data_IF_322039986171
#
_entry.id   IF_322039986171
#
_cell.length_a   1.000
_cell.length_b   1.000
_cell.length_c   1.000
_cell.angle_alpha   90.00
_cell.angle_beta   90.00
_cell.angle_gamma   90.00
#
_symmetry.space_group_name_H-M   'P 1'
#
loop_
_entity.id
_entity.type
_entity.pdbx_description
1 polymer ?
#
# COMPACT_ATOMS: atom_id res chain seq x y z
N UNK A 1 -40.27 52.10 31.66
CA UNK A 1 -38.44 52.93 30.94
C UNK A 1 -37.86 52.04 32.37
N UNK A 2 -38.01 51.90 33.39
CA UNK A 2 -36.74 51.08 34.24
C UNK A 2 -37.17 49.34 33.72
N UNK A 3 -37.58 48.73 33.79
CA UNK A 3 -37.90 47.52 33.24
C UNK A 3 -37.32 47.06 32.28
N UNK A 4 -37.45 47.90 30.98
CA UNK A 4 -37.20 47.18 29.77
C UNK A 4 -35.21 47.65 29.69
N UNK A 5 -35.27 48.58 30.58
CA UNK A 5 -33.58 48.93 30.88
C UNK A 5 -33.12 47.58 31.66
N UNK A 6 -33.61 47.28 32.72
CA UNK A 6 -33.19 45.65 33.09
C UNK A 6 -33.07 44.55 32.47
N UNK A 7 -33.93 44.27 31.33
CA UNK A 7 -33.78 43.01 30.44
C UNK A 7 -32.58 43.39 29.79
N UNK A 8 -32.43 44.39 29.34
CA UNK A 8 -31.26 44.81 28.03
C UNK A 8 -29.78 44.75 28.80
N UNK A 9 -29.83 45.40 30.20
CA UNK A 9 -28.48 44.98 31.00
C UNK A 9 -28.44 43.12 31.21
N UNK A 10 -29.72 42.85 31.31
CA UNK A 10 -29.62 40.92 31.38
C UNK A 10 -29.27 40.46 30.34
N UNK A 11 -29.48 40.86 29.41
CA UNK A 11 -29.36 40.20 27.86
C UNK A 11 -27.16 40.88 27.30
N UNK A 12 -27.29 42.07 28.02
CA UNK A 12 -25.67 42.10 27.74
C UNK A 12 -24.36 41.32 28.30
N UNK A 13 -25.38 40.96 29.95
CA UNK A 13 -24.56 39.97 30.45
C UNK A 13 -24.54 38.82 29.85
N UNK A 14 -25.44 38.06 29.33
CA UNK A 14 -25.23 36.93 28.97
C UNK A 14 -24.51 36.92 27.19
N UNK A 15 -24.44 37.49 26.21
CA UNK A 15 -23.70 37.85 25.63
C UNK A 15 -22.13 38.00 25.74
N UNK A 16 -21.84 38.32 27.13
CA UNK A 16 -20.61 38.56 27.32
C UNK A 16 -19.80 37.49 27.59
N UNK A 17 -20.46 36.25 28.26
CA UNK A 17 -20.36 34.72 28.35
C UNK A 17 -20.09 34.01 27.19
N UNK A 18 -20.46 33.94 26.13
CA UNK A 18 -20.39 33.11 24.89
C UNK A 18 -18.52 33.28 24.64
N UNK A 19 -17.68 33.71 25.02
CA UNK A 19 -16.31 33.42 24.54
C UNK A 19 -15.71 32.28 25.63
N UNK A 20 -15.98 31.10 25.46
CA UNK A 20 -15.31 30.00 25.76
C UNK A 20 -14.54 30.12 25.01
N UNK A 21 -13.00 30.21 25.41
CA UNK A 21 -11.73 30.00 24.90
C UNK A 21 -12.04 28.64 24.49
N UNK A 22 -11.75 27.42 23.75
CA UNK A 22 -11.47 26.44 23.49
C UNK A 22 -10.15 25.96 23.47
N UNK A 23 -10.10 25.54 24.99
CA UNK A 23 -8.51 24.97 25.41
C UNK A 23 -7.74 23.51 24.81
N UNK A 24 -8.83 23.30 23.94
CA UNK A 24 -8.85 21.73 23.44
C UNK A 24 -7.70 21.79 22.57
N UNK A 25 -7.24 22.68 22.28
CA UNK A 25 -6.33 23.34 21.00
C UNK A 25 -4.52 23.11 21.33
N UNK A 26 -4.51 22.72 22.63
CA UNK A 26 -2.77 23.47 22.96
C UNK A 26 -2.20 22.27 23.06
N UNK A 27 -2.42 20.80 23.01
CA UNK A 27 -1.88 19.89 22.66
C UNK A 27 -1.63 19.32 21.34
N UNK A 28 -1.54 19.56 20.38
CA UNK A 28 -1.11 19.06 19.14
C UNK A 28 0.69 18.54 19.02
N UNK A 29 0.60 17.46 19.64
CA UNK A 29 1.72 16.66 19.08
C UNK A 29 2.24 16.69 17.46
N UNK A 30 3.17 17.60 17.24
CA UNK A 30 3.27 17.46 15.51
C UNK A 30 4.35 16.28 15.29
N UNK A 31 3.37 15.21 14.77
CA UNK A 31 3.88 13.95 14.19
C UNK A 31 4.21 14.05 13.09
N UNK A 32 5.57 13.56 12.35
CA UNK A 32 6.64 13.87 11.44
C UNK A 32 6.31 12.54 10.71
N UNK A 33 5.72 12.76 9.63
CA UNK A 33 5.09 11.48 8.62
C UNK A 33 6.43 10.48 8.41
N UNK A 34 6.16 9.41 7.93
CA UNK A 34 7.22 8.35 7.51
C UNK A 34 7.01 8.66 6.15
N UNK A 35 7.72 8.85 5.14
CA UNK A 35 8.01 8.44 3.60
C UNK A 35 8.81 7.58 3.11
N UNK A 36 8.08 6.89 2.10
CA UNK A 36 8.62 5.97 1.89
C UNK A 36 9.10 6.21 -0.28
N UNK A 37 10.14 5.61 -0.21
CA UNK A 37 10.51 6.14 -1.33
C UNK A 37 11.04 4.62 -2.05
N UNK A 38 10.76 4.30 -3.44
CA UNK A 38 11.26 3.25 -3.89
C UNK A 38 12.71 3.95 -4.59
N UNK A 39 14.00 3.19 -4.82
CA UNK A 39 15.07 3.22 -5.26
C UNK A 39 14.78 3.33 -6.97
N UNK A 40 15.36 4.55 -8.02
CA UNK A 40 15.31 4.16 -9.47
C UNK A 40 13.73 4.41 -9.59
N UNK A 41 13.20 5.38 -8.57
CA UNK A 41 11.94 6.05 -9.04
C UNK A 41 10.84 5.11 -10.19
N UNK A 42 11.09 3.66 -9.53
CA UNK A 42 10.41 2.45 -10.80
C UNK A 42 9.46 2.55 -9.89
N UNK A 43 7.85 2.83 -10.45
CA UNK A 43 6.89 2.71 -9.73
C UNK A 43 5.54 1.91 -10.65
N UNK A 44 6.57 1.08 -11.79
CA UNK A 44 6.14 -0.22 -12.39
C UNK A 44 7.41 -0.91 -12.92
N UNK A 45 7.12 -2.17 -12.67
CA UNK A 45 7.70 -3.31 -12.95
C UNK A 45 6.95 -4.51 -13.60
N UNK A 46 7.76 -5.31 -14.60
CA UNK A 46 7.37 -6.55 -15.46
C UNK A 46 8.16 -7.78 -14.78
N UNK A 47 7.62 -8.65 -14.72
CA UNK A 47 8.23 -9.58 -13.98
C UNK A 47 7.23 -10.76 -14.52
N UNK A 48 8.38 -12.23 -14.96
CA UNK A 48 7.46 -13.88 -15.35
C UNK A 48 7.09 -14.31 -13.84
N UNK A 49 5.40 -14.88 -13.96
CA UNK A 49 4.87 -15.72 -12.98
C UNK A 49 5.72 -16.53 -12.33
N UNK A 50 5.97 -16.61 -10.75
CA UNK A 50 7.13 -17.33 -10.43
C UNK A 50 8.28 -16.99 -9.97
N UNK A 51 8.93 -16.23 -10.87
CA UNK A 51 10.19 -15.35 -10.62
C UNK A 51 9.92 -14.35 -9.35
N UNK A 52 11.40 -14.34 -9.04
CA UNK A 52 11.07 -13.49 -7.48
C UNK A 52 11.75 -12.28 -7.73
N UNK A 53 10.74 -11.01 -7.19
CA UNK A 53 10.85 -9.76 -7.57
C UNK A 53 11.51 -9.35 -6.00
N UNK A 54 12.29 -8.43 -6.34
CA UNK A 54 13.61 -7.58 -5.16
C UNK A 54 13.22 -6.24 -5.20
N UNK A 55 12.90 -5.78 -4.08
CA UNK A 55 12.34 -4.35 -3.84
C UNK A 55 12.96 -4.03 -2.45
N UNK A 56 14.14 -2.71 -2.79
CA UNK A 56 14.16 -2.21 -1.47
C UNK A 56 14.08 -0.85 -1.27
N UNK A 57 13.07 -0.50 -0.40
CA UNK A 57 12.61 0.89 -0.22
C UNK A 57 13.52 0.91 0.81
N UNK A 58 13.56 2.73 0.49
CA UNK A 58 14.12 4.12 1.09
C UNK A 58 13.23 4.36 2.05
N UNK A 59 12.91 4.36 3.32
CA UNK A 59 12.17 5.07 4.67
C UNK A 59 13.21 5.98 5.45
N UNK A 60 12.37 7.23 5.27
CA UNK A 60 12.40 8.44 6.08
C UNK A 60 11.73 8.20 7.11
N UNK A 61 12.08 7.38 8.27
CA UNK A 61 11.65 7.11 9.68
C UNK A 61 11.73 8.69 10.69
N UNK A 62 11.89 9.64 9.92
CA UNK A 62 11.56 11.45 10.77
C UNK A 62 11.82 11.19 12.53
N UNK A 63 12.64 10.47 13.03
CA UNK A 63 12.97 10.32 14.35
C UNK A 63 11.83 8.70 15.19
N UNK A 64 11.46 7.78 14.44
CA UNK A 64 10.90 6.69 14.75
C UNK A 64 11.85 5.79 15.20
N UNK A 65 12.01 4.70 15.62
CA UNK A 65 12.89 4.00 16.05
C UNK A 65 12.38 2.89 15.69
N UNK A 66 13.22 1.51 14.49
CA UNK A 66 13.18 1.00 14.06
C UNK A 66 12.22 -0.53 14.82
N UNK A 67 12.57 -0.79 15.72
CA UNK A 67 11.70 -1.55 17.10
C UNK A 67 10.46 -1.41 17.02
N UNK A 68 9.94 0.18 16.71
CA UNK A 68 8.06 0.97 16.42
C UNK A 68 7.81 0.63 15.17
N UNK A 69 8.83 0.62 14.12
CA UNK A 69 7.83 0.14 12.66
C UNK A 69 7.59 -1.09 12.23
N UNK A 70 6.94 -1.34 12.08
CA UNK A 70 6.00 -2.72 11.40
C UNK A 70 5.84 -3.02 10.01
N UNK A 71 5.99 -3.31 8.67
CA UNK A 71 6.03 -3.43 7.53
C UNK A 71 5.43 -4.92 7.15
N UNK A 72 4.20 -4.44 5.82
CA UNK A 72 3.11 -5.41 5.60
C UNK A 72 3.30 -5.01 3.88
N UNK A 73 3.90 -6.32 3.14
CA UNK A 73 3.34 -6.01 1.56
C UNK A 73 2.43 -7.01 1.20
N UNK A 74 1.26 -5.84 0.49
CA UNK A 74 0.40 -6.83 0.11
C UNK A 74 0.43 -6.69 -1.68
N UNK A 75 -0.15 -7.81 -2.58
CA UNK A 75 -0.64 -7.79 -3.87
C UNK A 75 -2.04 -7.76 -3.95
N UNK A 76 -2.65 -7.36 -4.79
CA UNK A 76 -3.83 -7.10 -5.07
C UNK A 76 -4.52 -6.02 -6.72
N UNK A 77 -5.37 -7.03 -7.07
CA UNK A 77 -5.90 -6.23 -8.38
C UNK A 77 -6.40 -7.41 -9.27
N UNK A 78 -6.95 -7.18 -10.30
CA UNK A 78 -7.58 -7.68 -11.32
C UNK A 78 -8.07 -9.50 -11.24
N UNK A 79 -9.36 -9.17 -10.09
CA UNK A 79 -10.06 -10.25 -9.76
C UNK A 79 -9.09 -11.01 -8.56
N UNK A 80 -7.73 -10.55 -8.23
CA UNK A 80 -6.69 -11.32 -7.43
C UNK A 80 -7.18 -11.00 -6.30
N UNK A 81 -7.31 -11.67 -5.20
CA UNK A 81 -8.02 -11.28 -3.51
C UNK A 81 -6.43 -10.40 -2.87
N UNK A 82 -6.49 -9.98 -1.78
CA UNK A 82 -5.83 -8.76 -1.54
C UNK A 82 -5.12 -10.16 -0.69
N UNK A 83 -3.39 -10.17 -0.82
CA UNK A 83 -2.91 -11.35 -0.38
C UNK A 83 -1.62 -10.40 0.36
N UNK A 84 -1.57 -10.55 1.35
CA UNK A 84 0.02 -10.63 2.08
C UNK A 84 0.94 -11.35 1.91
N UNK A 85 2.21 -10.75 1.44
CA UNK A 85 3.53 -11.68 0.69
C UNK A 85 4.55 -11.88 1.30
N UNK A 86 4.50 -10.82 2.52
CA UNK A 86 6.34 -10.55 3.30
C UNK A 86 5.94 -9.12 4.86
N UNK A 87 6.23 -9.45 5.75
CA UNK A 87 6.41 -8.23 7.10
C UNK A 87 7.71 -7.78 7.23
N UNK A 88 9.01 -7.92 5.75
CA UNK A 88 10.28 -7.55 6.41
C UNK A 88 10.08 -5.74 5.57
N UNK A 89 11.07 -5.09 5.81
CA UNK A 89 11.20 -4.04 5.55
C UNK A 89 11.54 -4.37 3.61
N UNK A 90 12.71 -5.00 3.24
CA UNK A 90 12.81 -5.38 1.94
C UNK A 90 11.52 -6.38 1.03
N UNK A 91 11.44 -6.29 0.49
CA UNK A 91 10.47 -7.15 -0.65
C UNK A 91 11.73 -8.67 -1.05
N UNK A 92 11.28 -9.58 -1.03
CA UNK A 92 12.21 -10.23 -1.71
C UNK A 92 11.47 -11.96 -1.71
N UNK A 93 10.15 -11.93 -2.27
CA UNK A 93 8.76 -13.27 -2.62
C UNK A 93 9.11 -13.19 -4.33
N UNK A 94 8.65 -14.57 -4.29
CA UNK A 94 8.02 -15.02 -5.18
C UNK A 94 6.41 -14.36 -5.61
N UNK A 95 6.65 -13.96 -7.13
CA UNK A 95 5.08 -13.75 -7.56
C UNK A 95 4.26 -14.71 -8.49
N UNK A 96 3.00 -15.28 -7.59
CA UNK A 96 2.97 -16.55 -8.08
C UNK A 96 1.39 -15.85 -8.42
N UNK A 97 0.83 -14.85 -8.80
CA UNK A 97 0.10 -13.99 -9.46
C UNK A 97 -0.11 -14.09 -10.64
N UNK A 98 -1.64 -14.65 -11.22
CA UNK A 98 -1.45 -15.03 -12.54
C UNK A 98 -1.03 -13.87 -13.56
N UNK A 99 -0.48 -14.26 -14.78
CA UNK A 99 0.03 -13.44 -15.92
C UNK A 99 -1.29 -12.73 -16.51
N UNK A 100 -1.02 -11.35 -16.19
CA UNK A 100 -2.41 -10.58 -16.71
C UNK A 100 -1.63 -8.98 -17.43
N UNK A 101 -1.99 -8.96 -18.42
CA UNK A 101 -2.16 -7.25 -19.41
C UNK A 101 -2.43 -6.18 -18.11
N UNK A 102 -3.00 -6.42 -17.24
CA UNK A 102 -3.51 -5.27 -16.46
C UNK A 102 -2.94 -5.47 -15.38
N UNK A 103 -1.65 -4.57 -14.92
CA UNK A 103 -0.68 -4.81 -13.55
C UNK A 103 -1.62 -4.70 -12.41
N UNK A 104 -0.67 -5.23 -11.22
CA UNK A 104 -1.33 -5.59 -9.83
C UNK A 104 -0.93 -4.61 -9.59
N UNK A 105 -1.29 -4.21 -8.00
CA UNK A 105 -0.79 -3.39 -7.49
C UNK A 105 -0.32 -4.10 -6.55
N UNK A 106 1.21 -3.92 -6.06
CA UNK A 106 2.07 -4.28 -4.84
C UNK A 106 2.43 -3.00 -3.74
N UNK A 107 1.33 -3.28 -2.72
CA UNK A 107 1.22 -2.45 -1.77
C UNK A 107 2.56 -2.70 -0.47
N UNK A 108 3.63 -0.85 -0.22
CA UNK A 108 3.84 -1.55 1.19
C UNK A 108 3.21 -0.49 1.95
N UNK A 109 3.35 -0.76 3.23
CA UNK A 109 2.39 -0.28 4.27
C UNK A 109 3.63 -0.19 5.66
N UNK A 110 4.04 0.88 5.90
CA UNK A 110 4.62 1.02 7.08
C UNK A 110 3.56 1.68 7.89
N UNK A 111 4.12 0.92 9.52
CA UNK A 111 3.08 1.25 10.71
C UNK A 111 4.02 1.45 12.00
N UNK A 112 3.53 3.10 12.50
CA UNK A 112 4.51 3.30 13.08
C UNK A 112 3.47 2.73 14.59
N UNK A 113 3.69 2.01 15.57
CA UNK A 113 3.03 1.09 16.68
C UNK A 113 2.79 2.30 18.11
N UNK A 114 3.84 3.02 17.97
CA UNK A 114 3.53 4.06 19.37
C UNK A 114 2.63 5.28 18.78
N UNK A 115 2.07 5.39 17.59
CA UNK A 115 0.93 6.67 17.26
C UNK A 115 0.01 5.62 16.25
N UNK A 116 0.10 4.57 15.81
CA UNK A 116 -0.86 3.90 15.02
C UNK A 116 -1.16 4.24 13.70
N UNK A 117 0.19 5.56 13.36
CA UNK A 117 -0.01 6.25 11.77
C UNK A 117 0.45 5.04 10.98
N UNK A 118 -0.37 4.81 9.60
CA UNK A 118 0.29 4.48 8.76
C UNK A 118 0.87 4.79 7.49
N UNK A 119 1.98 4.79 6.62
CA UNK A 119 2.08 5.19 5.51
C UNK A 119 2.16 4.07 4.07
N UNK A 120 1.76 4.42 3.28
CA UNK A 120 1.71 3.28 2.28
C UNK A 120 2.53 4.17 0.63
N UNK A 121 3.34 3.36 0.29
CA UNK A 121 3.69 2.96 -1.31
C UNK A 121 3.31 2.09 -2.06
N UNK A 122 2.90 2.68 -3.10
CA UNK A 122 3.09 1.17 -4.17
C UNK A 122 3.76 1.48 -5.21
N UNK A 123 3.82 -0.14 -6.64
CA UNK A 123 4.35 -0.31 -7.72
C UNK A 123 3.65 -1.17 -8.20
N UNK A 124 3.13 -0.78 -9.72
CA UNK A 124 2.42 -1.51 -10.74
C UNK A 124 3.55 -2.51 -11.13
N UNK A 125 2.96 -3.78 -10.89
CA UNK A 125 3.89 -5.16 -11.29
C UNK A 125 2.89 -5.84 -12.32
N UNK A 126 3.19 -5.83 -13.53
CA UNK A 126 2.54 -6.44 -14.66
C UNK A 126 3.49 -8.06 -14.62
N UNK A 127 2.63 -8.77 -14.53
CA UNK A 127 3.04 -10.67 -14.56
C UNK A 127 2.65 -10.85 -15.81
N UNK A 128 3.91 -11.43 -16.73
CA UNK A 128 3.60 -11.66 -17.90
C UNK A 128 3.97 -13.85 -17.92
N UNK A 129 3.47 -14.38 -18.35
CA UNK A 129 3.99 -15.66 -18.84
C UNK A 129 5.13 -15.94 -19.43
N UNK A 130 5.93 -16.83 -18.39
CA UNK A 130 7.30 -17.35 -19.23
C UNK A 130 6.83 -18.75 -20.21
N UNK A 131 5.75 -18.70 -20.16
CA UNK A 131 5.55 -19.53 -21.30
C UNK A 131 5.11 -19.04 -22.68
N UNK A 132 5.59 -18.46 -23.49
CA UNK A 132 5.71 -18.13 -24.69
C UNK A 132 4.35 -18.37 -25.52
N UNK A 133 3.95 -17.81 -26.60
CA UNK A 133 3.16 -18.01 -27.48
C UNK A 133 4.03 -19.13 -28.23
N UNK A 134 3.08 -20.84 -28.43
CA UNK A 134 3.72 -21.79 -28.48
C UNK A 134 2.69 -22.51 -29.30
N UNK A 135 3.66 -23.76 -30.07
CA UNK A 135 2.28 -24.43 -30.77
C UNK A 135 2.51 -26.11 -30.36
N UNK A 136 2.07 -26.56 -29.24
CA UNK A 136 1.73 -27.86 -28.89
C UNK A 136 1.28 -28.87 -29.72
N UNK A 137 2.52 -29.75 -30.08
CA UNK A 137 2.17 -30.65 -31.10
C UNK A 137 2.15 -32.01 -30.35
N UNK A 138 1.07 -32.53 -30.29
CA UNK A 138 0.90 -33.97 -30.31
C UNK A 138 1.40 -34.63 -31.53
N UNK A 139 2.26 -35.97 -31.41
CA UNK A 139 2.86 -37.17 -32.14
C UNK A 139 2.89 -38.19 -31.73
N UNK A 140 2.02 -39.16 -32.73
CA UNK A 140 2.71 -40.46 -32.06
C UNK A 140 3.08 -41.26 -33.38
N UNK A 141 4.10 -41.62 -33.44
CA UNK A 141 5.23 -42.68 -33.96
C UNK A 141 4.55 -43.86 -34.45
N UNK A 142 3.81 -44.87 -33.30
CA UNK A 142 3.88 -46.10 -33.58
C UNK A 142 2.15 -46.27 -33.22
N UNK A 143 1.25 -44.96 -33.05
CA UNK A 143 -0.13 -45.24 -32.85
C UNK A 143 -0.51 -45.68 -31.31
N UNK A 144 0.66 -46.41 -30.56
CA UNK A 144 0.68 -46.69 -29.07
C UNK A 144 1.19 -45.35 -28.02
N UNK A 145 2.46 -44.95 -28.10
CA UNK A 145 2.70 -43.77 -27.52
C UNK A 145 2.42 -42.44 -28.06
N UNK A 146 2.21 -41.45 -26.75
CA UNK A 146 2.26 -40.23 -27.75
C UNK A 146 3.45 -39.52 -26.94
N UNK A 147 4.14 -38.74 -27.89
CA UNK A 147 4.73 -37.30 -27.61
C UNK A 147 4.31 -35.88 -27.51
N UNK A 148 4.22 -35.09 -26.49
CA UNK A 148 3.78 -34.05 -26.74
C UNK A 148 5.22 -32.54 -26.58
N UNK A 149 5.44 -32.10 -27.81
CA UNK A 149 6.57 -31.47 -27.74
C UNK A 149 5.76 -29.57 -28.06
N UNK A 150 6.47 -28.82 -27.39
CA UNK A 150 6.12 -27.75 -27.91
C UNK A 150 6.92 -26.87 -28.34
N UNK A 151 6.69 -25.78 -29.12
CA UNK A 151 7.47 -25.13 -30.05
C UNK A 151 7.31 -23.88 -29.63
N UNK A 152 8.06 -23.27 -29.02
CA UNK A 152 7.94 -21.72 -28.85
C UNK A 152 8.60 -20.50 -30.11
N UNK A 153 7.76 -19.63 -30.13
CA UNK A 153 7.59 -18.88 -31.29
C UNK A 153 9.00 -17.75 -31.20
#
# INVERSE_FOLDING_TARGET
MKRILIFLLLYMAFAAMSCYEDHSAKDFKIVKPIVIEFAGAETAVKIFQFDTLEINPIIYKNGVSDENLTYEWKIQGNEYPETILSNKMTFREPISAAPNSTAYDLILTVTDKTTDIQEFSRISVTVESSLGEGLLVADTRDGETGDVSLIMA
#
